data_IF_459594766044
#
_entry.id   IF_459594766044
#
_cell.length_a   1.000
_cell.length_b   1.000
_cell.length_c   1.000
_cell.angle_alpha   90.00
_cell.angle_beta   90.00
_cell.angle_gamma   90.00
#
_symmetry.space_group_name_H-M   'P 1'
#
loop_
_entity.id
_entity.type
_entity.pdbx_description
1 polymer ?
#
# COMPACT_ATOMS: atom_id res chain seq x y z
N UNK A 1 17.09 17.26 -0.27
CA UNK A 1 15.82 17.18 -1.28
C UNK A 1 15.45 15.81 -1.44
N UNK A 2 14.75 15.01 -0.83
CA UNK A 2 13.98 13.78 -1.43
C UNK A 2 12.86 13.62 -1.93
N UNK A 3 12.40 13.01 -2.98
CA UNK A 3 11.13 12.58 -3.39
C UNK A 3 10.42 11.51 -2.64
N UNK A 4 9.56 11.39 -2.14
CA UNK A 4 8.09 10.44 -1.80
C UNK A 4 7.12 10.39 -2.89
N UNK A 5 7.11 8.69 -2.70
CA UNK A 5 5.90 8.22 -3.76
C UNK A 5 5.06 7.57 -2.89
N UNK A 6 4.10 8.09 -2.21
CA UNK A 6 2.80 7.00 -1.14
C UNK A 6 1.93 6.40 -2.17
N UNK A 7 2.05 5.37 -2.15
CA UNK A 7 0.94 4.74 -2.25
C UNK A 7 -0.10 4.32 -1.54
N UNK A 8 -1.19 5.04 -1.68
CA UNK A 8 -2.66 4.78 -1.06
C UNK A 8 -3.21 2.66 -0.42
N UNK A 9 -3.76 2.50 0.23
CA UNK A 9 -3.99 1.76 0.76
C UNK A 9 -6.06 0.88 -0.05
N UNK A 10 -6.54 -0.01 0.34
CA UNK A 10 -7.62 -0.15 -0.72
C UNK A 10 -8.49 0.77 -0.55
N UNK A 11 -9.71 0.80 -1.19
CA UNK A 11 -11.01 1.68 -1.61
C UNK A 11 -10.64 3.36 -1.18
N UNK A 12 -9.52 3.56 -1.51
CA UNK A 12 -9.10 5.15 -1.13
C UNK A 12 -8.42 5.44 -2.63
N UNK A 13 -7.83 7.02 -2.32
CA UNK A 13 -6.95 7.68 -3.69
C UNK A 13 -5.96 8.51 -2.85
N UNK A 14 -5.59 9.23 -3.61
CA UNK A 14 -3.96 9.90 -3.07
C UNK A 14 -4.34 11.11 -2.03
N UNK A 15 -5.57 11.20 -2.03
CA UNK A 15 -6.49 11.93 -1.22
C UNK A 15 -5.83 11.79 0.22
N UNK A 16 -5.96 10.55 0.48
CA UNK A 16 -5.60 10.06 1.90
C UNK A 16 -4.14 10.70 2.55
N UNK A 17 -3.37 11.05 1.24
CA UNK A 17 -2.50 11.17 1.94
C UNK A 17 -2.30 12.82 2.35
N UNK A 18 -3.01 13.88 2.07
CA UNK A 18 -3.34 15.09 1.95
C UNK A 18 -2.20 16.00 2.97
N UNK A 19 -2.56 15.39 4.42
CA UNK A 19 -1.86 16.06 5.73
C UNK A 19 -0.17 15.65 5.52
N UNK A 20 -0.17 14.19 5.36
CA UNK A 20 1.28 13.45 5.23
C UNK A 20 2.08 14.28 4.62
N UNK A 21 1.28 14.57 3.21
CA UNK A 21 1.99 14.99 2.10
C UNK A 21 2.59 16.95 2.27
N UNK A 22 1.33 17.26 3.12
CA UNK A 22 1.72 18.87 2.99
C UNK A 22 2.74 18.69 4.04
N UNK A 23 2.85 17.80 5.48
CA UNK A 23 4.11 18.25 6.36
C UNK A 23 5.17 17.62 6.19
N UNK A 24 5.57 16.77 4.86
CA UNK A 24 6.55 16.54 4.42
C UNK A 24 7.25 17.33 3.30
N UNK A 25 6.14 17.98 2.32
CA UNK A 25 6.57 19.65 1.68
C UNK A 25 7.05 20.31 2.69
N UNK A 26 6.64 21.23 3.76
CA UNK A 26 6.72 21.84 4.95
C UNK A 26 8.52 21.50 4.95
N UNK A 27 8.48 20.49 5.48
CA UNK A 27 9.89 20.07 5.95
C UNK A 27 11.03 19.65 3.87
N UNK A 28 10.41 20.41 3.18
CA UNK A 28 11.49 20.69 2.15
C UNK A 28 11.69 19.12 1.28
N UNK A 29 10.49 18.02 1.07
CA UNK A 29 10.76 17.20 0.61
C UNK A 29 9.41 17.34 -0.97
N UNK A 30 9.78 16.60 -2.06
CA UNK A 30 8.54 16.56 -3.07
C UNK A 30 8.24 15.32 -2.94
N UNK A 31 6.60 15.36 -3.03
CA UNK A 31 6.20 14.35 -2.69
C UNK A 31 4.35 14.27 -3.73
N UNK A 32 4.62 12.99 -4.09
CA UNK A 32 3.57 12.39 -5.25
C UNK A 32 2.70 11.76 -4.24
N UNK A 33 1.58 11.83 -4.38
CA UNK A 33 0.66 11.03 -4.34
C UNK A 33 -0.85 10.24 -5.00
N UNK A 34 -0.02 9.42 -5.93
CA UNK A 34 -0.94 8.99 -7.38
C UNK A 34 -2.32 8.28 -6.77
N UNK A 35 -3.32 8.50 -7.42
CA UNK A 35 -4.12 7.05 -7.18
C UNK A 35 -4.51 6.07 -8.43
N UNK A 36 -4.97 5.42 -7.75
CA UNK A 36 -4.98 3.91 -8.50
C UNK A 36 -6.07 4.07 -9.72
N UNK A 37 -5.69 3.44 -10.69
CA UNK A 37 -6.65 3.35 -12.11
C UNK A 37 -8.22 2.56 -11.16
N UNK A 38 -9.52 3.48 -11.34
CA UNK A 38 -10.42 3.05 -11.31
C UNK A 38 -10.76 3.24 -9.19
N UNK A 39 -10.12 4.03 -8.34
CA UNK A 39 -10.24 4.46 -7.23
C UNK A 39 -10.12 5.71 -7.67
N UNK A 40 -10.65 6.11 -6.13
CA UNK A 40 -10.84 7.91 -5.64
C UNK A 40 -11.56 8.88 -6.60
N UNK A 41 -10.96 9.88 -7.23
CA UNK A 41 -10.68 10.75 -8.31
C UNK A 41 -10.68 9.92 -9.27
N UNK A 42 -10.30 8.59 -9.64
CA UNK A 42 -10.37 7.67 -10.93
C UNK A 42 -11.31 6.82 -10.99
N UNK A 43 -12.48 7.05 -10.56
CA UNK A 43 -13.37 5.78 -10.13
C UNK A 43 -14.12 5.59 -11.66
N UNK A 44 -14.03 6.80 -12.43
CA UNK A 44 -14.90 6.69 -13.51
C UNK A 44 -14.04 5.21 -14.68
N UNK A 45 -13.38 4.88 -14.51
CA UNK A 45 -11.78 3.97 -15.02
C UNK A 45 -12.09 2.50 -14.22
N UNK A 46 -12.69 2.81 -13.80
CA UNK A 46 -13.07 1.58 -12.76
C UNK A 46 -14.00 -0.18 -13.36
N UNK A 47 -13.30 -0.70 -13.90
CA UNK A 47 -13.66 -1.53 -14.69
C UNK A 47 -12.76 -3.39 -14.30
N UNK A 48 -13.55 -4.74 -14.69
CA UNK A 48 -13.29 -5.90 -14.07
C UNK A 48 -12.16 -6.45 -14.09
N UNK A 49 -11.46 -5.68 -15.47
CA UNK A 49 -9.98 -6.44 -15.80
C UNK A 49 -8.75 -5.92 -15.14
N UNK A 50 -9.11 -4.77 -13.88
CA UNK A 50 -8.38 -3.87 -12.93
C UNK A 50 -7.73 -5.11 -12.44
N UNK A 51 -6.34 -5.09 -12.44
CA UNK A 51 -5.55 -6.35 -11.45
C UNK A 51 -4.68 -5.50 -10.66
N UNK A 52 -3.62 -6.53 -9.90
CA UNK A 52 -2.47 -5.82 -9.07
C UNK A 52 -1.54 -5.24 -10.00
N UNK A 53 -0.82 -5.50 -11.37
CA UNK A 53 -0.33 -5.17 -12.36
C UNK A 53 -0.84 -3.79 -13.09
N UNK A 54 -1.96 -3.56 -12.67
CA UNK A 54 -2.53 -2.26 -13.20
C UNK A 54 -2.37 -1.14 -12.36
N UNK A 55 -2.46 -1.50 -11.01
CA UNK A 55 -1.83 -0.63 -9.78
C UNK A 55 -0.34 -0.49 -9.70
N UNK A 56 0.68 -1.49 -10.33
CA UNK A 56 2.01 -1.45 -10.07
C UNK A 56 2.15 -0.29 -11.30
N UNK A 57 1.38 -0.67 -12.60
CA UNK A 57 1.83 0.16 -13.45
C UNK A 57 1.53 1.94 -13.45
N UNK A 58 0.00 2.19 -12.30
CA UNK A 58 0.14 3.30 -12.33
C UNK A 58 1.10 3.97 -11.88
N UNK A 59 2.07 3.41 -10.49
CA UNK A 59 3.24 4.13 -9.49
C UNK A 59 3.99 4.09 -10.57
N UNK A 60 4.59 2.62 -11.74
CA UNK A 60 5.92 3.00 -12.87
C UNK A 60 5.60 3.91 -13.54
N UNK A 61 4.68 4.16 -14.14
CA UNK A 61 4.22 5.54 -14.82
C UNK A 61 4.59 6.82 -14.29
N UNK A 62 4.25 7.02 -12.89
CA UNK A 62 4.80 8.33 -12.21
C UNK A 62 6.17 8.50 -12.05
N UNK A 63 6.90 7.71 -11.47
CA UNK A 63 8.16 7.30 -11.56
C UNK A 63 8.62 7.30 -12.89
N UNK A 64 8.49 7.33 -13.92
CA UNK A 64 9.09 7.25 -15.57
C UNK A 64 8.59 8.63 -15.95
N UNK A 65 7.29 9.59 -15.80
CA UNK A 65 7.07 10.41 -16.17
C UNK A 65 7.29 11.73 -15.56
N UNK A 66 7.43 11.19 -14.73
CA UNK A 66 8.22 12.39 -13.34
C UNK A 66 9.47 12.62 -13.51
N UNK A 67 9.84 11.20 -14.30
CA UNK A 67 11.47 11.56 -14.10
C UNK A 67 12.47 11.21 -12.33
N UNK A 68 11.01 10.06 -11.61
CA UNK A 68 11.76 10.40 -10.66
C UNK A 68 12.97 8.95 -10.37
N UNK A 69 14.14 9.52 -9.56
CA UNK A 69 14.98 8.52 -8.85
C UNK A 69 15.16 8.69 -7.32
N UNK A 70 16.42 7.71 -7.14
CA UNK A 70 16.35 8.14 -5.70
C UNK A 70 15.34 8.41 -4.57
N UNK A 71 13.86 8.05 -4.96
CA UNK A 71 12.59 7.99 -3.91
C UNK A 71 12.42 6.89 -3.02
N UNK A 72 11.93 7.60 -2.17
CA UNK A 72 11.56 6.77 -0.83
C UNK A 72 10.16 6.07 -1.27
N UNK A 73 10.00 4.89 -1.65
CA UNK A 73 8.15 4.56 -2.18
C UNK A 73 7.71 3.58 -0.72
N UNK A 74 6.76 4.45 -0.35
CA UNK A 74 5.90 3.54 0.39
C UNK A 74 4.32 3.09 0.17
N UNK A 75 4.42 1.90 0.78
CA UNK A 75 3.39 1.24 0.62
C UNK A 75 2.32 0.96 1.67
N UNK A 76 0.74 1.22 1.56
CA UNK A 76 0.36 1.15 3.13
C UNK A 76 -0.83 0.24 2.67
N UNK A 77 -1.08 -0.85 3.68
CA UNK A 77 -1.81 -1.85 3.59
C UNK A 77 -1.86 -2.57 2.51
N UNK A 78 -2.38 -2.89 1.29
CA UNK A 78 -2.49 -3.66 0.18
C UNK A 78 -1.22 -2.75 -0.74
N UNK A 79 -1.32 -1.70 -0.66
CA UNK A 79 -0.35 -1.34 -1.54
C UNK A 79 1.25 -1.78 -1.06
N UNK A 80 1.71 -2.49 -0.08
CA UNK A 80 3.13 -3.50 0.25
C UNK A 80 3.02 -4.04 -1.38
N UNK A 81 2.41 -4.55 -1.50
CA UNK A 81 2.08 -5.63 -2.28
C UNK A 81 2.44 -4.74 -3.71
N UNK A 82 1.85 -3.88 -4.29
CA UNK A 82 2.46 -2.74 -5.19
C UNK A 82 3.73 -2.68 -5.60
N UNK A 83 3.85 -1.73 -4.00
CA UNK A 83 5.41 -1.38 -4.24
C UNK A 83 6.91 -2.75 -4.26
N UNK A 84 6.62 -3.58 -3.61
CA UNK A 84 6.94 -5.11 -4.16
C UNK A 84 7.30 -5.11 -5.79
N UNK A 85 6.23 -5.29 -6.40
CA UNK A 85 6.18 -4.90 -7.72
C UNK A 85 6.86 -4.31 -8.92
N UNK A 86 6.36 -3.16 -7.77
CA UNK A 86 7.17 -1.70 -8.70
C UNK A 86 8.59 -1.94 -8.65
N UNK A 87 9.40 -2.27 -7.25
CA UNK A 87 10.66 -2.43 -7.23
C UNK A 87 10.79 -3.59 -7.64
N UNK A 88 10.60 -4.96 -8.53
CA UNK A 88 11.04 -5.72 -9.56
C UNK A 88 11.22 -5.19 -10.65
N UNK A 89 10.66 -4.21 -11.44
CA UNK A 89 10.65 -3.37 -12.23
C UNK A 89 11.68 -2.13 -12.34
N UNK A 90 11.79 -1.49 -11.52
CA UNK A 90 12.62 -0.15 -11.11
C UNK A 90 13.30 0.04 -10.25
N UNK A 91 13.82 -0.88 -9.65
CA UNK A 91 15.06 -1.46 -8.27
C UNK A 91 15.62 0.02 -8.40
N UNK A 92 16.14 0.59 -9.99
CA UNK A 92 17.14 1.32 -10.04
C UNK A 92 16.95 2.64 -9.74
N UNK A 93 15.27 3.17 -9.80
CA UNK A 93 14.72 4.26 -9.10
C UNK A 93 14.33 4.13 -7.72
N UNK A 94 14.36 3.29 -6.88
CA UNK A 94 14.48 3.42 -5.34
C UNK A 94 15.46 3.68 -4.35
N UNK A 95 15.66 4.36 -3.86
CA UNK A 95 16.53 4.14 -2.59
C UNK A 95 16.39 3.66 -1.16
N UNK A 96 14.28 3.83 -0.93
CA UNK A 96 14.02 3.01 -0.04
C UNK A 96 12.68 2.94 -0.14
N UNK A 97 12.27 1.23 0.25
CA UNK A 97 10.90 0.86 0.50
C UNK A 97 10.71 0.86 1.89
N UNK A 98 9.33 1.80 2.07
CA UNK A 98 8.30 1.86 3.41
C UNK A 98 7.42 0.51 3.21
N UNK A 99 7.44 0.08 4.06
CA UNK A 99 5.69 -0.86 4.28
C UNK A 99 5.13 -0.13 5.39
N UNK A 100 4.05 0.28 5.50
CA UNK A 100 3.40 0.98 6.65
C UNK A 100 1.86 -0.15 6.61
N UNK A 101 1.89 -0.55 7.96
CA UNK A 101 1.07 -1.37 7.93
C UNK A 101 0.52 -2.16 6.94
N UNK A 102 1.40 -3.12 6.18
CA UNK A 102 1.03 -3.41 4.95
C UNK A 102 1.59 -5.08 4.63
N UNK A 103 0.44 -5.11 3.80
CA UNK A 103 1.24 -6.73 3.38
C UNK A 103 2.26 -7.07 2.69
N UNK A 104 3.39 -8.45 2.92
CA UNK A 104 4.59 -8.23 2.33
C UNK A 104 4.40 -9.95 1.78
N UNK A 105 4.03 -10.11 0.50
CA UNK A 105 3.66 -11.35 0.02
C UNK A 105 5.53 -11.82 -0.52
N UNK A 106 5.45 -13.34 -0.29
CA UNK A 106 6.46 -14.65 -0.97
C UNK A 106 6.13 -14.38 -2.37
N UNK A 107 6.85 -14.77 -3.04
CA UNK A 107 6.96 -15.21 -4.64
C UNK A 107 5.60 -15.96 -5.46
N UNK A 108 5.34 -15.31 -6.25
CA UNK A 108 4.03 -16.15 -6.40
C UNK A 108 2.95 -16.03 -5.58
N UNK A 109 2.60 -15.72 -4.84
CA UNK A 109 1.56 -14.92 -3.45
C UNK A 109 0.49 -14.21 -4.15
N UNK A 110 -0.50 -14.10 -3.94
CA UNK A 110 -1.46 -13.13 -4.02
C UNK A 110 -1.79 -12.58 -2.24
N UNK A 111 -2.40 -11.33 -2.37
CA UNK A 111 -2.79 -11.15 -1.00
C UNK A 111 -4.12 -12.20 -0.45
N UNK A 112 -4.69 -12.84 -1.24
CA UNK A 112 -5.95 -13.54 -1.02
C UNK A 112 -5.45 -14.44 0.40
N UNK A 113 -4.35 -15.00 -0.84
CA UNK A 113 -3.62 -16.55 0.31
C UNK A 113 -3.28 -16.23 1.87
N UNK A 114 -2.41 -14.81 1.86
CA UNK A 114 -2.38 -14.03 3.48
C UNK A 114 -3.02 -13.94 4.36
N UNK A 115 -4.77 -13.34 3.87
CA UNK A 115 -5.62 -13.22 4.16
C UNK A 115 -6.59 -14.33 4.28
N UNK A 116 -6.29 -15.69 3.93
CA UNK A 116 -7.17 -17.06 3.97
C UNK A 116 -8.78 -16.98 3.82
N UNK A 117 -8.55 -18.57 3.43
CA UNK A 117 -10.01 -18.90 2.81
C UNK A 117 -11.47 -18.68 3.29
N UNK A 118 -11.40 -18.18 4.72
CA UNK A 118 -12.49 -18.11 5.41
C UNK A 118 -12.78 -16.36 5.17
N UNK A 119 -12.09 -15.79 5.40
CA UNK A 119 -12.41 -14.12 5.23
C UNK A 119 -12.49 -13.90 3.38
N UNK A 120 -11.65 -14.60 2.61
CA UNK A 120 -11.55 -14.37 1.34
C UNK A 120 -12.86 -14.52 0.45
N UNK A 121 -13.96 -16.03 0.93
CA UNK A 121 -14.87 -16.36 0.53
C UNK A 121 -16.28 -15.08 1.50
N UNK A 122 -15.71 -14.31 2.17
CA UNK A 122 -16.47 -13.63 2.78
C UNK A 122 -16.97 -12.17 1.65
N UNK A 123 -15.20 -11.75 1.05
CA UNK A 123 -15.30 -11.24 0.56
C UNK A 123 -15.62 -11.23 -1.22
N UNK A 124 -15.86 -12.69 -1.58
CA UNK A 124 -15.99 -12.79 -2.40
C UNK A 124 -17.49 -12.89 -2.73
N UNK A 125 -18.25 -13.46 -1.63
CA UNK A 125 -19.81 -13.27 -1.23
C UNK A 125 -19.94 -11.73 -1.78
N UNK A 126 -19.41 -10.51 -0.80
CA UNK A 126 -19.67 -9.31 -0.86
C UNK A 126 -20.03 -8.69 -1.93
N UNK A 127 -18.42 -9.01 -3.06
CA UNK A 127 -18.64 -8.70 -4.20
C UNK A 127 -19.55 -9.24 -5.16
N UNK A 128 -20.08 -10.65 -5.24
CA UNK A 128 -21.08 -11.21 -5.91
C UNK A 128 -22.19 -10.66 -5.93
N UNK A 129 -22.63 -10.46 -4.27
CA UNK A 129 -23.66 -9.59 -3.58
C UNK A 129 -24.12 -8.29 -3.94
N UNK A 130 -22.80 -7.55 -4.03
CA UNK A 130 -22.72 -6.08 -3.52
C UNK A 130 -22.40 -5.42 -4.96
N UNK A 131 -21.58 -5.60 -5.46
CA UNK A 131 -20.49 -5.05 -6.35
C UNK A 131 -20.23 -5.80 -7.78
N UNK A 132 -21.64 -6.04 -8.86
CA UNK A 132 -21.39 -6.79 -9.97
C UNK A 132 -20.41 -7.97 -10.34
N UNK A 133 -20.27 -9.04 -8.93
CA UNK A 133 -19.39 -10.03 -9.25
C UNK A 133 -17.93 -9.69 -9.04
N UNK A 134 -17.31 -8.52 -9.27
CA UNK A 134 -15.70 -7.98 -9.19
C UNK A 134 -15.50 -6.77 -8.83
N UNK A 135 -16.52 -5.65 -7.74
CA UNK A 135 -16.04 -4.79 -6.85
C UNK A 135 -16.18 -5.31 -5.17
N UNK A 136 -15.39 -5.22 -4.60
CA UNK A 136 -14.89 -5.46 -2.97
C UNK A 136 -16.28 -4.29 -3.29
N UNK A 137 -17.26 -4.45 -2.19
CA UNK A 137 -17.95 -2.89 -2.04
C UNK A 137 -16.72 -2.27 -0.63
N UNK A 138 -17.12 -1.13 -0.56
CA UNK A 138 -16.57 -0.11 0.67
C UNK A 138 -18.10 0.06 1.67
N UNK A 139 -17.41 -0.45 2.72
CA UNK A 139 -18.68 -0.30 4.18
C UNK A 139 -18.30 0.82 4.91
N UNK A 140 -19.25 1.95 5.20
CA UNK A 140 -20.39 1.98 4.71
C UNK A 140 -20.22 2.68 2.97
N UNK A 141 -21.05 2.35 2.31
CA UNK A 141 -20.97 2.77 1.01
C UNK A 141 -20.82 4.33 0.60
N UNK A 142 -21.30 5.04 1.76
CA UNK A 142 -21.61 6.58 1.20
C UNK A 142 -20.86 7.41 2.05
N UNK A 143 -19.72 6.54 2.98
CA UNK A 143 -18.68 7.21 4.13
C UNK A 143 -17.36 7.47 3.30
N UNK A 144 -16.94 8.97 3.17
CA UNK A 144 -16.08 9.47 3.08
C UNK A 144 -15.86 10.08 1.27
N UNK A 145 -14.78 9.85 0.84
CA UNK A 145 -14.11 9.85 -0.58
C UNK A 145 -13.89 8.40 -0.69
N UNK A 146 -13.99 6.86 -0.03
CA UNK A 146 -14.08 6.04 -0.88
C UNK A 146 -14.80 5.58 -1.64
N UNK A 147 -14.12 4.46 -2.37
CA UNK A 147 -14.60 3.59 -3.56
C UNK A 147 -14.67 2.44 -3.62
N UNK A 148 -15.51 1.78 -3.87
CA UNK A 148 -15.79 0.25 -4.09
C UNK A 148 -14.07 -0.38 -5.10
N UNK A 149 -13.31 -0.95 -4.29
CA UNK A 149 -12.09 -1.91 -5.43
C UNK A 149 -12.61 -3.10 -5.76
N UNK A 150 -11.48 -2.99 -7.48
CA UNK A 150 -11.58 -3.99 -7.86
C UNK A 150 -11.18 -5.56 -7.35
N UNK A 151 -11.88 -6.47 -7.42
CA UNK A 151 -11.71 -7.78 -6.77
C UNK A 151 -9.78 -8.38 -6.85
N UNK A 152 -9.52 -8.39 -8.23
CA UNK A 152 -8.45 -8.82 -8.90
C UNK A 152 -7.42 -8.70 -8.41
N UNK A 153 -7.03 -6.95 -7.37
CA UNK A 153 -5.88 -6.96 -7.27
C UNK A 153 -5.39 -7.85 -6.13
N UNK A 154 -6.58 -8.04 -5.33
CA UNK A 154 -6.29 -9.22 -4.13
C UNK A 154 -5.94 -10.82 -4.75
N UNK A 155 -6.47 -11.10 -5.86
CA UNK A 155 -6.27 -12.22 -6.31
C UNK A 155 -5.17 -12.60 -7.33
N UNK A 156 -4.50 -11.32 -7.63
CA UNK A 156 -3.47 -11.47 -8.61
C UNK A 156 -2.17 -11.78 -7.41
N UNK A 157 -1.33 -13.10 -8.32
CA UNK A 157 -0.06 -13.15 -7.74
C UNK A 157 1.06 -12.46 -8.12
N UNK A 158 2.19 -12.06 -7.18
CA UNK A 158 2.66 -11.43 -7.30
C UNK A 158 4.38 -12.20 -7.48
N UNK A 159 4.87 -11.48 -8.74
CA UNK A 159 6.46 -12.13 -8.81
C UNK A 159 7.28 -11.40 -8.02
N UNK A 160 8.15 -11.99 -7.13
CA UNK A 160 9.76 -11.26 -6.37
C UNK A 160 10.64 -12.41 -6.78
N UNK A 161 11.40 -11.84 -7.79
CA UNK A 161 12.57 -12.73 -8.07
C UNK A 161 13.73 -11.75 -8.54
N UNK A 162 13.55 -10.44 -8.43
CA UNK A 162 14.94 -9.23 -9.16
C UNK A 162 15.52 -9.26 -7.40
N UNK A 163 16.55 -9.61 -7.94
CA UNK A 163 18.23 -9.60 -6.56
C UNK A 163 18.27 -8.10 -6.50
N UNK A 164 17.83 -6.92 -7.31
CA UNK A 164 18.10 -5.78 -7.05
C UNK A 164 17.55 -5.17 -6.40
N UNK A 165 15.63 -5.56 -6.37
CA UNK A 165 15.10 -5.36 -5.45
C UNK A 165 15.28 -5.93 -4.22
N UNK A 166 15.45 -7.31 -3.63
CA UNK A 166 15.74 -7.55 -2.92
C UNK A 166 16.77 -7.13 -1.77
N UNK A 167 17.05 -6.53 -2.69
CA UNK A 167 18.40 -5.81 -1.89
C UNK A 167 18.25 -4.44 -1.33
N UNK A 168 17.17 -3.81 -2.16
CA UNK A 168 16.78 -2.44 -1.29
C UNK A 168 16.62 -2.49 0.24
N UNK A 169 17.12 -1.09 0.52
CA UNK A 169 16.68 -0.65 1.73
C UNK A 169 15.38 -1.00 2.35
N UNK A 170 14.81 -1.38 2.97
CA UNK A 170 13.73 -1.46 3.83
C UNK A 170 12.97 -1.45 5.10
N UNK A 171 11.78 -0.47 5.42
CA UNK A 171 11.63 0.01 6.72
C UNK A 171 9.85 -1.09 6.94
N UNK A 172 9.72 -1.28 7.51
CA UNK A 172 8.15 -1.91 8.23
C UNK A 172 7.84 -0.79 9.45
N UNK A 173 6.45 -0.04 9.20
CA UNK A 173 6.24 0.54 10.60
C UNK A 173 4.95 -0.13 10.31
N UNK A 174 4.63 -0.90 11.51
CA UNK A 174 3.58 -1.56 12.27
C UNK A 174 2.61 -0.48 12.65
N UNK A 175 1.51 -0.70 13.01
CA UNK A 175 0.33 0.13 13.69
C UNK A 175 0.12 -0.97 14.67
N UNK A 176 0.40 -0.77 15.73
CA UNK A 176 0.22 -1.73 17.31
C UNK A 176 -1.22 -1.61 17.20
N UNK A 177 -2.54 -1.04 17.03
CA UNK A 177 -3.78 -0.93 17.33
C UNK A 177 -4.73 -1.30 15.86
N UNK A 178 -3.85 -2.27 14.66
CA UNK A 178 -4.45 -1.78 13.77
C UNK A 178 -5.69 -2.66 13.10
N UNK A 179 -5.31 -4.17 14.95
CA UNK A 179 -6.80 -4.71 14.82
C UNK A 179 -7.92 -4.25 15.11
N UNK A 180 -7.59 -3.30 15.42
CA UNK A 180 -9.17 -2.56 15.84
C UNK A 180 -9.72 -2.04 14.79
N UNK A 181 -9.28 -1.63 13.81
CA UNK A 181 -9.97 -1.27 12.73
C UNK A 181 -10.30 -1.70 11.88
N UNK A 182 -9.36 -3.06 11.93
CA UNK A 182 -10.01 -3.70 10.19
C UNK A 182 -9.98 -5.16 10.43
N UNK A 183 -9.71 -5.49 12.03
CA UNK A 183 -9.92 -7.05 12.56
C UNK A 183 -8.97 -7.77 12.35
N UNK A 184 -9.51 -9.34 11.73
CA UNK A 184 -8.87 -10.20 11.39
C UNK A 184 -7.79 -9.94 10.51
N UNK A 185 -8.13 -8.96 9.53
CA UNK A 185 -7.74 -8.53 8.12
C UNK A 185 -6.15 -8.23 8.32
N UNK A 186 -5.99 -7.50 9.50
CA UNK A 186 -4.55 -7.47 10.15
C UNK A 186 -3.44 -8.69 10.57
N UNK A 187 -4.01 -9.44 10.53
CA UNK A 187 -3.76 -10.69 11.31
C UNK A 187 -2.32 -11.03 10.00
N UNK A 188 -2.24 -11.17 9.12
CA UNK A 188 -1.33 -11.13 7.53
C UNK A 188 0.02 -10.02 8.53
N UNK A 189 -0.49 -8.95 8.02
CA UNK A 189 0.22 -7.44 8.59
C UNK A 189 1.10 -7.23 9.80
N UNK A 190 0.71 -8.01 11.03
CA UNK A 190 1.15 -8.61 12.04
C UNK A 190 2.04 -9.49 11.95
N UNK A 191 1.79 -10.69 11.16
CA UNK A 191 2.82 -11.67 10.94
C UNK A 191 3.90 -11.29 10.12
N UNK A 192 3.66 -10.57 9.11
CA UNK A 192 4.85 -9.36 8.07
C UNK A 192 5.82 -8.93 9.19
N UNK A 193 5.02 -7.81 10.27
CA UNK A 193 6.04 -7.32 11.15
C UNK A 193 6.84 -7.86 11.98
N UNK A 194 6.56 -9.32 12.25
CA UNK A 194 7.02 -9.70 13.43
C UNK A 194 8.43 -10.87 12.58
N UNK A 195 8.02 -10.80 11.33
CA UNK A 195 9.11 -11.51 10.26
C UNK A 195 10.07 -10.10 10.53
N UNK A 196 9.72 -8.78 9.64
CA UNK A 196 10.70 -7.35 9.83
C UNK A 196 11.71 -7.33 10.95
N UNK A 197 10.95 -7.51 12.15
CA UNK A 197 11.40 -7.20 12.92
C UNK A 197 12.47 -8.28 13.97
N UNK A 198 12.24 -9.42 13.09
CA UNK A 198 13.37 -10.46 13.31
C UNK A 198 14.06 -10.20 12.50
N UNK A 199 14.49 -9.65 11.57
CA UNK A 199 15.22 -9.93 10.42
C UNK A 199 16.45 -8.51 10.03
N UNK A 200 18.02 -8.42 10.31
CA UNK A 200 18.35 -7.41 9.87
C UNK A 200 18.61 -6.69 8.98
N UNK A 201 18.12 -7.36 7.82
CA UNK A 201 17.82 -6.42 6.57
C UNK A 201 16.67 -5.58 6.64
N UNK A 202 15.54 -5.14 7.19
CA UNK A 202 14.87 -4.71 7.67
C UNK A 202 14.71 -3.44 9.18
N UNK A 203 14.67 -1.96 8.61
CA UNK A 203 14.14 -1.37 10.05
C UNK A 203 12.69 -1.81 10.13
N UNK A 204 12.86 -2.02 11.72
CA UNK A 204 11.48 -1.81 12.09
C UNK A 204 11.11 -0.81 13.41
N UNK A 205 9.98 -0.65 12.94
CA UNK A 205 8.97 0.85 13.98
C UNK A 205 8.00 0.14 14.10
N UNK A 206 7.06 0.83 15.08
CA UNK A 206 5.96 0.73 15.81
C UNK A 206 5.83 2.47 15.72
N UNK A 207 3.95 2.52 15.53
CA UNK A 207 3.23 3.47 16.01
C UNK A 207 2.15 3.14 16.57
N UNK A 208 1.62 3.59 17.81
CA UNK A 208 1.02 3.37 18.79
C UNK A 208 -0.56 3.93 18.16
N UNK A 209 -0.73 3.51 17.27
CA UNK A 209 -2.07 3.76 16.40
C UNK A 209 -3.01 2.64 15.98
N UNK A 210 -4.24 3.07 15.27
CA UNK A 210 -5.08 2.07 14.30
C UNK A 210 -4.05 2.33 12.80
N UNK A 211 -5.02 1.24 11.85
CA UNK A 211 -4.26 1.07 10.93
C UNK A 211 -4.65 2.26 9.58
N UNK A 212 -5.15 3.43 10.30
CA UNK A 212 -5.03 4.75 9.36
C UNK A 212 -3.80 5.72 9.62
N UNK A 213 -2.80 5.17 10.20
CA UNK A 213 -2.14 6.75 10.28
C UNK A 213 -1.55 7.73 9.96
N UNK A 214 -2.00 8.08 8.74
CA UNK A 214 -1.98 9.35 7.84
C UNK A 214 -3.37 10.05 8.65
N UNK A 215 -4.52 9.76 9.10
CA UNK A 215 -4.95 10.66 10.13
C UNK A 215 -5.32 10.46 11.42
N UNK A 216 -4.91 9.45 11.89
CA UNK A 216 -4.96 9.24 13.80
C UNK A 216 -3.46 9.86 14.46
N UNK A 217 -1.76 9.93 13.26
CA UNK A 217 -0.73 10.21 13.96
C UNK A 217 0.31 10.38 12.58
N UNK A 218 -0.61 11.41 12.06
CA UNK A 218 0.36 12.12 10.58
C UNK A 218 1.88 12.62 10.74
N UNK A 219 2.07 13.55 11.86
CA UNK A 219 3.28 14.65 12.66
C UNK A 219 4.08 12.74 13.06
N UNK A 220 3.94 11.66 13.39
CA UNK A 220 4.35 10.81 14.22
C UNK A 220 4.94 10.11 13.01
N UNK A 221 4.01 9.52 11.89
CA UNK A 221 4.51 9.08 10.66
C UNK A 221 5.37 9.88 10.17
N UNK A 222 5.23 11.04 10.05
CA UNK A 222 6.14 12.36 9.11
C UNK A 222 7.41 11.82 9.47
N UNK A 223 7.18 12.23 10.85
CA UNK A 223 8.93 11.73 11.96
C UNK A 223 9.65 10.72 11.61
N UNK A 224 8.86 9.70 11.45
CA UNK A 224 9.68 8.27 11.20
C UNK A 224 9.96 8.13 9.78
N UNK A 225 9.01 8.92 8.56
CA UNK A 225 9.72 9.02 7.52
C UNK A 225 11.26 9.90 7.09
N UNK A 226 11.24 11.09 7.69
CA UNK A 226 12.36 11.98 7.76
C UNK A 226 13.54 11.19 8.36
N UNK A 227 13.53 9.86 9.47
CA UNK A 227 14.63 9.67 9.46
C UNK A 227 15.04 8.78 8.32
N UNK A 228 14.66 8.39 7.28
CA UNK A 228 15.19 8.49 6.10
C UNK A 228 15.99 8.99 5.22
N UNK A 229 15.62 10.46 5.05
CA UNK A 229 16.33 11.49 4.53
C UNK A 229 17.78 12.00 4.68
#
# INVERSE_FOLDING_TARGET
MTSFVLAHGGWAGGWQWQEVALLLRQAGHEVYTPTFTGLGERVHLARPDIDLNTYIQDILMVLKYEDLHDVILLGYSISGAVISGVAEKFADRISHLVYLDAYVLDDEQPVADQVGPEIMNGIVQAAEMFGDGWRIPHDPPDADRRTDQALKPVLTPLTVKNPAAAALPRTFIYCTQGAQDIGPLHLPIAHAAEKAKGDNHWRYRELETGHMPMWTAPKELVDLLLELT
#
